data_IF_266247987261
#
_entry.id   IF_266247987261
#
_cell.length_a   1.000
_cell.length_b   1.000
_cell.length_c   1.000
_cell.angle_alpha   90.00
_cell.angle_beta   90.00
_cell.angle_gamma   90.00
#
_symmetry.space_group_name_H-M   'P 1'
#
loop_
_entity.id
_entity.type
_entity.pdbx_description
1 polymer ?
#
# COMPACT_ATOMS: atom_id res chain seq x y z
N UNK A 1 -13.73 2.84 -24.29
CA UNK A 1 -12.38 3.44 -23.24
C UNK A 1 -12.93 4.04 -21.98
N UNK A 2 -13.04 3.79 -21.15
CA UNK A 2 -13.56 4.27 -19.89
C UNK A 2 -13.39 6.24 -19.49
N UNK A 3 -14.03 6.45 -19.85
CA UNK A 3 -14.05 8.78 -19.85
C UNK A 3 -13.95 8.66 -18.39
N UNK A 4 -13.61 8.40 -17.20
CA UNK A 4 -13.22 8.20 -15.90
C UNK A 4 -12.23 8.88 -15.67
N UNK A 5 -11.81 9.88 -14.41
CA UNK A 5 -10.69 10.40 -13.93
C UNK A 5 -10.16 8.54 -13.35
N UNK A 6 -8.41 9.17 -13.58
CA UNK A 6 -7.63 7.89 -13.55
C UNK A 6 -6.90 8.15 -12.08
N UNK A 7 -7.21 7.48 -10.64
CA UNK A 7 -6.19 8.17 -9.64
C UNK A 7 -5.38 7.06 -9.39
N UNK A 8 -4.39 7.67 -8.83
CA UNK A 8 -2.75 7.09 -8.37
C UNK A 8 -3.03 8.18 -6.76
N UNK A 9 -2.73 6.98 -6.23
CA UNK A 9 -2.40 7.05 -4.60
C UNK A 9 -1.34 7.12 -4.18
N UNK A 10 -0.48 7.80 -3.68
CA UNK A 10 0.64 7.85 -2.64
C UNK A 10 0.20 7.39 -1.12
N UNK A 11 0.74 6.52 -0.47
CA UNK A 11 0.47 6.12 1.11
C UNK A 11 1.95 5.69 1.18
N UNK A 12 2.44 5.74 3.13
CA UNK A 12 3.23 4.71 3.06
C UNK A 12 2.15 3.39 4.30
N UNK A 13 0.45 3.91 4.08
CA UNK A 13 -0.36 3.12 5.55
C UNK A 13 -0.81 2.20 4.00
N UNK A 14 -0.36 0.85 3.75
CA UNK A 14 -0.89 -0.28 3.12
C UNK A 14 -0.40 -1.66 3.80
N UNK A 15 -1.66 -2.65 3.22
CA UNK A 15 -1.00 -4.09 3.58
C UNK A 15 0.19 -4.01 2.82
N UNK A 16 1.39 -4.98 3.42
CA UNK A 16 2.56 -5.27 3.01
C UNK A 16 3.07 -6.67 3.66
N UNK A 17 3.89 -7.70 3.09
CA UNK A 17 4.28 -8.62 3.68
C UNK A 17 5.12 -8.40 5.33
N UNK A 18 5.73 -7.49 5.39
CA UNK A 18 6.12 -7.26 6.62
C UNK A 18 5.32 -6.35 7.66
N UNK A 19 4.27 -6.11 7.02
CA UNK A 19 3.09 -5.30 8.10
C UNK A 19 1.62 -5.76 7.90
N UNK A 20 0.98 -6.63 7.32
CA UNK A 20 -0.35 -7.43 6.83
C UNK A 20 -1.50 -6.13 7.41
N UNK A 21 -1.42 -6.13 8.47
CA UNK A 21 -2.21 -5.39 9.19
C UNK A 21 -2.08 -3.59 9.07
N UNK A 22 -1.33 -3.07 8.50
CA UNK A 22 -1.01 -1.81 7.99
C UNK A 22 -2.04 -1.13 6.98
N UNK A 23 -2.52 -0.02 7.35
CA UNK A 23 -3.85 0.88 6.85
C UNK A 23 -4.79 0.22 5.98
N UNK A 24 -5.52 -0.67 7.05
CA UNK A 24 -6.54 -1.62 6.25
C UNK A 24 -7.59 -0.72 6.13
N UNK A 25 -8.20 -0.04 6.89
CA UNK A 25 -9.48 1.53 6.76
C UNK A 25 -8.75 2.17 5.44
N UNK A 26 -7.51 2.25 5.24
CA UNK A 26 -6.93 2.59 3.62
C UNK A 26 -7.36 2.10 2.60
N UNK A 27 -7.12 0.74 3.01
CA UNK A 27 -7.39 -0.18 1.32
C UNK A 27 -8.69 -0.60 1.36
N UNK A 28 -9.66 -0.52 2.78
CA UNK A 28 -11.18 -0.55 2.82
C UNK A 28 -12.10 0.54 2.07
N UNK A 29 -11.75 1.83 2.10
CA UNK A 29 -11.67 2.94 1.40
C UNK A 29 -10.88 3.30 0.35
N UNK A 30 -10.37 3.04 -0.51
CA UNK A 30 -9.59 2.88 -1.49
C UNK A 30 -10.13 1.53 -2.26
N UNK A 31 -10.75 0.55 -2.07
CA UNK A 31 -11.58 -0.22 -2.75
C UNK A 31 -12.96 0.00 -2.94
N UNK A 32 -13.47 0.51 -1.85
CA UNK A 32 -14.65 1.40 -2.52
C UNK A 32 -14.92 2.20 -3.62
N UNK A 33 -13.43 3.13 -3.45
CA UNK A 33 -13.20 4.18 -4.92
C UNK A 33 -13.46 3.28 -5.91
N UNK A 34 -12.48 2.13 -5.92
CA UNK A 34 -12.00 1.82 -7.00
C UNK A 34 -12.91 0.78 -7.93
N UNK A 35 -13.90 1.18 -7.38
CA UNK A 35 -15.68 0.72 -7.71
C UNK A 35 -16.27 1.57 -8.49
N UNK A 36 -16.04 3.16 -8.90
CA UNK A 36 -16.61 4.23 -9.07
C UNK A 36 -15.37 4.70 -10.50
N UNK A 37 -14.01 3.91 -10.60
CA UNK A 37 -13.33 4.60 -11.34
C UNK A 37 -11.78 3.54 -11.46
N UNK A 38 -10.99 3.56 -12.49
CA UNK A 38 -9.63 3.55 -12.28
C UNK A 38 -8.69 4.06 -11.29
N UNK A 39 -8.05 2.95 -10.55
CA UNK A 39 -6.99 3.21 -9.41
C UNK A 39 -6.13 2.56 -9.68
N UNK A 40 -4.84 3.24 -8.95
CA UNK A 40 -3.75 2.96 -8.47
C UNK A 40 -3.20 2.79 -7.23
N UNK A 41 -2.44 2.44 -6.46
CA UNK A 41 -1.91 2.67 -4.64
C UNK A 41 -0.50 2.44 -5.07
N UNK A 42 -0.19 2.92 -5.06
CA UNK A 42 1.78 3.44 -4.53
C UNK A 42 2.04 3.26 -3.70
N UNK A 43 2.31 2.33 -2.22
CA UNK A 43 2.75 2.20 -1.18
C UNK A 43 4.12 2.18 -1.25
N UNK A 44 5.28 2.90 -1.01
CA UNK A 44 6.99 3.03 -0.90
C UNK A 44 7.01 2.13 0.59
N UNK A 45 7.52 0.58 0.69
CA UNK A 45 8.29 0.71 1.55
C UNK A 45 9.70 0.37 1.86
N UNK A 46 10.41 1.06 2.67
CA UNK A 46 11.63 1.14 3.06
C UNK A 46 12.53 -0.11 2.97
N UNK A 47 13.34 -0.12 1.87
CA UNK A 47 14.17 -1.02 2.02
C UNK A 47 15.57 -1.01 1.90
N UNK A 48 16.16 -1.96 2.73
CA UNK A 48 18.14 -1.76 3.60
C UNK A 48 18.11 -2.96 3.16
N UNK A 49 19.58 -2.89 2.52
CA UNK A 49 20.33 -4.14 1.80
C UNK A 49 20.57 -5.52 3.26
N UNK A 50 20.44 -4.60 4.36
CA UNK A 50 21.60 -5.23 5.66
C UNK A 50 20.10 -5.61 6.37
N UNK A 51 18.60 -5.24 5.95
CA UNK A 51 17.35 -5.60 6.46
C UNK A 51 17.33 -6.64 7.86
N UNK A 52 17.40 -8.08 7.15
CA UNK A 52 17.09 -8.97 7.61
C UNK A 52 18.47 -9.50 8.76
N UNK A 53 19.61 -8.73 8.33
CA UNK A 53 20.52 -8.87 10.24
C UNK A 53 19.72 -8.32 11.30
N UNK A 54 19.27 -7.07 10.67
CA UNK A 54 18.82 -6.53 11.81
C UNK A 54 17.30 -6.54 12.57
N UNK A 55 16.26 -7.50 11.73
CA UNK A 55 15.63 -8.25 11.96
C UNK A 55 15.86 -9.63 12.61
N UNK A 56 17.18 -9.83 12.81
CA UNK A 56 17.83 -11.52 13.68
C UNK A 56 18.08 -10.67 15.13
N UNK A 57 18.22 -9.13 15.50
CA UNK A 57 18.00 -9.11 16.69
C UNK A 57 16.96 -7.98 17.42
N UNK A 58 15.84 -7.83 16.46
CA UNK A 58 14.81 -7.17 17.09
C UNK A 58 13.75 -7.99 15.99
N UNK A 59 12.93 -8.90 16.35
CA UNK A 59 11.97 -9.72 15.25
C UNK A 59 10.65 -8.79 15.57
#
# INVERSE_FOLDING_TARGET
>A
MSEGPRLLVFTTLFPHPGQPHAGLFIRERMFRVAAHCPLTVVAPVPWFPLQGLIRRFRP
#
